data_IF_525034129239
#
_entry.id   IF_525034129239
#
_cell.length_a   1.000
_cell.length_b   1.000
_cell.length_c   1.000
_cell.angle_alpha   90.00
_cell.angle_beta   90.00
_cell.angle_gamma   90.00
#
_symmetry.space_group_name_H-M   'P 1'
#
loop_
_entity.id
_entity.type
_entity.pdbx_description
1 polymer ?
#
# COMPACT_ATOMS: atom_id res chain seq x y z
N UNK A 1 -1.58 10.22 14.60
CA UNK A 1 -2.62 9.31 14.13
C UNK A 1 -1.36 8.14 12.60
N UNK A 2 -1.59 6.74 13.45
CA UNK A 2 -1.16 5.91 12.47
C UNK A 2 -2.27 5.86 11.20
N UNK A 3 -1.80 5.91 10.18
CA UNK A 3 -2.27 5.44 8.87
C UNK A 3 -2.96 3.97 8.74
N UNK A 4 -4.41 3.55 9.00
CA UNK A 4 -4.66 2.53 8.45
C UNK A 4 -4.93 1.67 7.51
N UNK A 5 -3.39 1.94 6.65
CA UNK A 5 -3.42 1.52 5.61
C UNK A 5 -1.43 0.93 5.41
N UNK A 6 -1.03 0.22 5.16
CA UNK A 6 0.53 0.08 5.34
C UNK A 6 0.92 0.10 3.56
N UNK A 7 1.96 0.52 3.70
CA UNK A 7 3.09 0.70 2.18
C UNK A 7 2.99 -0.49 1.58
N UNK A 8 2.26 -1.26 0.82
CA UNK A 8 2.93 -2.34 -0.12
C UNK A 8 3.69 -2.10 -1.49
N UNK A 9 4.11 -3.03 -2.13
CA UNK A 9 4.77 -3.09 -2.84
C UNK A 9 4.24 -4.27 -4.50
N UNK A 10 4.00 -4.46 -5.32
CA UNK A 10 4.14 -5.11 -6.43
C UNK A 10 5.33 -5.75 -6.89
N UNK A 11 5.29 -6.93 -7.56
CA UNK A 11 6.52 -7.62 -7.76
C UNK A 11 6.45 -6.99 -9.00
N UNK A 12 6.42 -7.04 -9.94
CA UNK A 12 5.89 -7.13 -11.49
C UNK A 12 6.63 -5.17 -11.60
N UNK A 13 6.40 -4.44 -10.79
CA UNK A 13 6.36 -2.35 -11.39
C UNK A 13 7.59 -2.56 -9.71
N UNK A 14 7.18 -2.89 -9.28
CA UNK A 14 7.84 -2.22 -7.91
C UNK A 14 6.96 -0.79 -7.18
N UNK A 15 5.44 -0.75 -7.48
CA UNK A 15 4.63 0.10 -7.47
C UNK A 15 4.37 0.47 -6.25
N UNK A 16 3.79 1.46 -5.50
CA UNK A 16 3.73 1.27 -3.72
C UNK A 16 1.88 1.20 -3.98
N UNK A 17 1.48 0.05 -3.20
CA UNK A 17 -0.08 0.12 -2.94
C UNK A 17 -0.40 0.29 -1.81
N UNK A 18 -1.59 1.09 -1.40
CA UNK A 18 -2.15 0.78 -0.16
C UNK A 18 -2.76 -0.61 0.02
N UNK A 19 -2.23 -1.01 1.17
CA UNK A 19 -3.09 -2.49 2.10
C UNK A 19 -3.35 -1.95 3.34
N UNK A 20 -3.91 -2.83 3.40
CA UNK A 20 -5.18 -2.81 4.85
C UNK A 20 -4.29 -3.28 5.79
N UNK A 21 -4.24 -2.66 7.10
CA UNK A 21 -2.73 -2.63 7.78
C UNK A 21 -3.18 -4.12 8.90
N UNK A 22 -4.46 -4.14 8.67
CA UNK A 22 -5.08 -5.44 9.69
C UNK A 22 -4.44 -6.86 8.71
N UNK A 23 -4.44 -6.84 7.42
CA UNK A 23 -3.93 -7.87 6.38
C UNK A 23 -2.62 -7.59 6.64
N UNK A 24 -1.79 -7.22 6.87
CA UNK A 24 0.25 -6.81 6.56
C UNK A 24 0.24 -8.13 7.27
N UNK A 25 -0.02 -8.51 8.54
CA UNK A 25 1.04 -9.95 8.99
C UNK A 25 0.40 -10.94 8.39
N UNK A 26 -0.52 -11.31 7.64
CA UNK A 26 -1.05 -12.27 7.32
C UNK A 26 -0.19 -12.73 6.27
N UNK A 27 0.00 -14.31 5.62
CA UNK A 27 1.14 -14.24 4.12
C UNK A 27 1.15 -13.74 3.00
N UNK A 28 2.12 -13.65 2.37
CA UNK A 28 1.90 -13.00 0.97
C UNK A 28 1.05 -13.93 -0.47
N UNK A 29 0.35 -13.36 -0.65
CA UNK A 29 0.47 -11.94 -1.19
C UNK A 29 -0.48 -11.22 -0.73
N UNK A 30 -0.78 -9.97 -0.75
CA UNK A 30 -1.39 -9.05 -0.05
C UNK A 30 -2.42 -8.77 -0.72
N UNK A 31 -3.41 -7.88 -0.98
CA UNK A 31 -3.76 -7.16 -1.80
C UNK A 31 -3.84 -5.54 -1.33
N UNK A 32 -3.40 -4.89 -2.59
CA UNK A 32 -3.93 -3.41 -2.14
C UNK A 32 -4.99 -3.17 -2.50
N UNK A 33 -5.60 -1.67 -1.77
CA UNK A 33 -7.34 -1.25 -2.02
C UNK A 33 -7.63 -1.25 -3.62
N UNK A 34 -7.15 -1.47 -4.39
CA UNK A 34 -7.31 -1.08 -5.51
C UNK A 34 -7.18 -2.47 -6.08
N UNK A 35 -6.98 -3.81 -5.50
CA UNK A 35 -6.94 -5.03 -6.27
C UNK A 35 -5.79 -5.63 -6.55
N UNK A 36 -4.83 -4.68 -6.55
CA UNK A 36 -3.22 -5.41 -7.04
C UNK A 36 -2.98 -6.39 -6.27
N UNK A 37 -1.93 -6.98 -6.81
CA UNK A 37 -1.08 -8.37 -5.96
C UNK A 37 -0.32 -7.86 -5.33
N UNK A 38 0.06 -7.66 -4.02
CA UNK A 38 1.76 -7.28 -3.52
C UNK A 38 2.19 -8.35 -2.62
N UNK A 39 3.48 -8.23 -3.17
CA UNK A 39 4.69 -8.87 -2.86
C UNK A 39 5.05 -8.80 -1.72
N UNK A 40 5.12 -7.56 -1.10
CA UNK A 40 6.05 -6.87 0.60
C UNK A 40 5.13 -6.08 0.87
N UNK A 41 4.62 -6.16 2.25
CA UNK A 41 4.57 -5.09 3.03
C UNK A 41 5.39 -4.15 3.74
N UNK A 42 5.62 -3.11 3.72
CA UNK A 42 6.61 -2.42 4.95
C UNK A 42 6.37 -0.79 5.08
N UNK A 43 5.77 -0.36 6.51
CA UNK A 43 5.97 0.41 6.92
C UNK A 43 4.62 1.35 6.41
N UNK A 44 4.56 2.10 6.95
CA UNK A 44 3.17 2.97 6.75
C UNK A 44 2.56 3.48 5.68
N UNK A 45 1.91 3.80 4.67
CA UNK A 45 1.29 4.61 3.82
C UNK A 45 1.43 5.78 3.68
N UNK A 46 1.06 5.93 4.47
CA UNK A 46 1.42 7.89 4.68
C UNK A 46 2.84 8.41 4.88
N UNK A 47 3.98 7.16 4.59
CA UNK A 47 5.17 7.96 4.97
C UNK A 47 5.84 7.34 3.37
N UNK A 48 7.01 7.79 3.53
CA UNK A 48 7.83 7.49 2.55
C UNK A 48 7.79 5.97 1.60
N UNK A 49 7.29 5.71 1.69
CA UNK A 49 7.60 3.90 1.15
C UNK A 49 6.47 3.87 0.58
N UNK A 50 5.25 4.65 1.19
CA UNK A 50 3.40 4.71 0.20
C UNK A 50 3.35 5.67 -0.36
N UNK A 51 2.79 6.99 -0.10
CA UNK A 51 2.67 8.10 -0.80
C UNK A 51 3.54 9.09 -1.05
N UNK A 52 4.47 8.73 -0.31
CA UNK A 52 6.07 9.60 -0.46
C UNK A 52 7.12 8.48 -1.48
N UNK A 53 6.36 7.46 -2.04
CA UNK A 53 7.41 6.81 -3.15
C UNK A 53 7.04 7.30 -4.39
N UNK A 54 8.49 7.19 -4.99
CA UNK A 54 8.50 7.47 -6.68
C UNK A 54 7.52 7.52 -7.41
N UNK A 55 6.79 6.30 -6.95
CA UNK A 55 5.86 5.83 -7.80
C UNK A 55 4.33 4.87 -6.89
N UNK A 56 4.10 5.93 -6.46
CA UNK A 56 2.52 5.63 -5.72
C UNK A 56 1.35 5.10 -6.70
N UNK A 57 0.64 4.18 -6.55
CA UNK A 57 -0.74 3.80 -7.14
C UNK A 57 -1.72 5.30 -7.46
N UNK A 58 -1.44 6.06 -8.26
CA UNK A 58 -2.49 6.73 -8.09
C UNK A 58 -3.99 6.12 -7.54
N UNK A 59 -4.58 5.44 -8.14
CA UNK A 59 -6.11 4.90 -7.26
C UNK A 59 -5.99 4.76 -5.67
N UNK A 60 -5.20 4.07 -5.20
CA UNK A 60 -4.53 4.05 -3.32
C UNK A 60 -4.86 5.30 -2.83
N UNK A 61 -3.75 6.72 -3.93
CA UNK A 61 -4.07 7.76 -3.45
C UNK A 61 -5.41 8.27 -3.40
N UNK A 62 -6.09 8.19 -4.47
CA UNK A 62 -7.30 8.72 -4.78
C UNK A 62 -8.42 7.57 -3.70
N UNK A 63 -8.71 6.40 -3.12
CA UNK A 63 -9.14 5.86 -2.61
C UNK A 63 -8.78 6.25 -0.92
N UNK A 64 -7.70 6.66 -0.37
CA UNK A 64 -7.05 7.43 0.68
C UNK A 64 -7.35 8.25 1.11
N UNK A 65 -7.46 9.11 0.22
CA UNK A 65 -7.26 10.53 0.22
C UNK A 65 -8.62 11.22 0.84
N UNK A 66 -9.73 10.37 0.57
CA UNK A 66 -10.96 10.71 0.47
C UNK A 66 -12.03 10.61 1.81
N UNK A 67 -10.94 10.38 2.84
CA UNK A 67 -11.33 9.50 4.22
C UNK A 67 -11.52 10.78 5.08
#
# INVERSE_FOLDING_TARGET
>A
MTSDHAAGRDQATGRAHAVLRSTADLPAPWAGICGASVGVVQGAWDGPRGRGSADPCPECVRLTSGS
#
